data_IF_829372216850
#
_entry.id   IF_829372216850
#
_cell.length_a   1.000
_cell.length_b   1.000
_cell.length_c   1.000
_cell.angle_alpha   90.00
_cell.angle_beta   90.00
_cell.angle_gamma   90.00
#
_symmetry.space_group_name_H-M   'P 1'
#
loop_
_entity.id
_entity.type
_entity.pdbx_description
1 polymer ?
#
# COMPACT_ATOMS: atom_id res chain seq x y z
N UNK A 1 11.66 3.61 -4.06
CA UNK A 1 10.89 3.09 -5.18
C UNK A 1 9.71 2.46 -5.50
N UNK A 2 8.52 3.12 -6.02
CA UNK A 2 7.35 2.83 -5.95
C UNK A 2 6.70 1.54 -6.13
N UNK A 3 5.95 1.00 -5.63
CA UNK A 3 5.11 -0.31 -5.83
C UNK A 3 4.38 -0.24 -6.58
N UNK A 4 3.81 1.19 -7.03
CA UNK A 4 2.97 0.44 -7.74
C UNK A 4 3.30 0.44 -9.04
N UNK A 5 4.32 1.12 -9.38
CA UNK A 5 5.00 1.06 -10.80
C UNK A 5 5.42 -0.45 -11.24
N UNK A 6 6.04 -1.32 -10.26
CA UNK A 6 6.25 -2.55 -10.55
C UNK A 6 4.98 -3.60 -10.89
N UNK A 7 4.30 -3.31 -10.50
CA UNK A 7 2.54 -4.13 -10.77
C UNK A 7 1.91 -4.30 -12.51
N UNK A 8 2.59 -3.07 -12.78
CA UNK A 8 2.23 -2.49 -14.23
C UNK A 8 2.76 -2.21 -15.49
N UNK A 9 2.87 -4.00 -16.29
CA UNK A 9 4.27 -4.06 -17.24
C UNK A 9 3.97 -3.35 -18.27
N UNK A 10 5.58 -3.14 -19.09
CA UNK A 10 5.25 -2.54 -19.98
C UNK A 10 6.14 -1.24 -20.02
N UNK A 11 7.88 -1.33 -19.90
CA UNK A 11 8.77 -0.02 -19.83
C UNK A 11 8.14 1.37 -20.54
N UNK A 12 7.66 1.06 -21.40
CA UNK A 12 7.83 2.71 -22.49
C UNK A 12 6.24 3.18 -22.15
N UNK A 13 5.40 2.79 -22.36
CA UNK A 13 4.31 2.98 -21.88
C UNK A 13 3.44 3.63 -20.60
N UNK A 14 3.92 2.52 -19.52
CA UNK A 14 3.87 2.64 -18.37
C UNK A 14 4.57 4.03 -17.71
N UNK A 15 5.71 4.45 -18.13
CA UNK A 15 6.16 5.69 -18.04
C UNK A 15 5.52 6.57 -17.46
N UNK A 16 4.66 7.19 -18.84
CA UNK A 16 3.55 8.52 -18.92
C UNK A 16 2.80 8.55 -17.65
N UNK A 17 1.78 7.02 -17.54
CA UNK A 17 0.86 6.98 -16.23
C UNK A 17 1.41 6.92 -15.22
N UNK A 18 2.70 6.44 -15.05
CA UNK A 18 3.43 6.72 -13.45
C UNK A 18 3.51 8.13 -13.34
N UNK A 19 4.00 8.67 -14.29
CA UNK A 19 4.81 9.95 -14.41
C UNK A 19 3.59 11.37 -14.08
N UNK A 20 2.75 11.18 -14.88
CA UNK A 20 1.30 11.87 -15.08
C UNK A 20 0.95 11.40 -13.63
N UNK A 21 0.51 10.43 -13.00
CA UNK A 21 -0.22 10.35 -11.51
C UNK A 21 0.81 10.85 -10.62
N UNK A 22 2.37 10.59 -10.18
CA UNK A 22 3.29 10.83 -8.87
C UNK A 22 3.13 12.35 -9.15
N UNK A 23 3.40 13.52 -10.23
CA UNK A 23 3.18 14.90 -11.00
C UNK A 23 1.82 15.14 -10.63
N UNK A 24 0.44 14.77 -10.58
CA UNK A 24 -0.44 14.92 -10.48
C UNK A 24 -1.07 15.27 -8.53
N UNK A 25 -0.33 13.76 -8.53
CA UNK A 25 -0.28 13.66 -6.29
C UNK A 25 0.38 14.72 -6.25
N UNK A 26 1.56 14.82 -6.35
CA UNK A 26 2.44 15.84 -5.22
C UNK A 26 2.03 17.37 -5.52
N UNK A 27 1.54 17.57 -6.79
CA UNK A 27 0.81 18.73 -6.70
C UNK A 27 -0.71 19.04 -5.96
N UNK A 28 -1.41 18.09 -5.63
CA UNK A 28 -2.62 18.03 -5.16
C UNK A 28 -2.14 17.76 -3.74
N UNK A 29 -1.31 17.28 -3.24
CA UNK A 29 -0.56 17.39 -1.67
C UNK A 29 -0.39 18.66 -1.31
N UNK A 30 0.60 19.44 -2.39
CA UNK A 30 1.04 20.61 -2.03
C UNK A 30 -0.68 21.67 -2.33
N UNK A 31 -0.73 21.63 -2.83
CA UNK A 31 -1.83 22.45 -3.31
C UNK A 31 -3.40 22.28 -2.46
N UNK A 32 -3.52 21.07 -1.30
CA UNK A 32 -4.12 20.81 -0.49
C UNK A 32 -5.77 20.43 -1.88
N UNK A 33 -5.51 19.80 -2.37
CA UNK A 33 -6.27 19.06 -3.14
C UNK A 33 -7.39 17.86 -2.88
N UNK A 34 -8.36 17.76 -3.06
CA UNK A 34 -8.74 16.28 -2.53
C UNK A 34 -8.87 15.03 -3.87
N UNK A 35 -8.68 13.66 -2.92
CA UNK A 35 -8.07 12.69 -3.83
C UNK A 35 -9.21 12.64 -5.20
N UNK A 36 -10.24 13.45 -4.72
CA UNK A 36 -11.07 13.30 -6.06
C UNK A 36 -10.98 14.33 -7.47
N UNK A 37 -10.46 15.54 -6.96
CA UNK A 37 -10.04 16.29 -8.07
C UNK A 37 -8.66 16.31 -8.99
N UNK A 38 -7.51 15.45 -7.73
CA UNK A 38 -6.27 14.81 -8.48
C UNK A 38 -6.31 13.59 -9.18
N UNK A 39 -7.44 12.65 -9.22
CA UNK A 39 -7.97 11.44 -10.16
C UNK A 39 -8.51 12.28 -11.34
N UNK A 40 -9.20 13.87 -11.10
CA UNK A 40 -10.04 14.03 -12.49
C UNK A 40 -8.52 15.06 -12.85
N UNK A 41 -7.68 14.99 -12.42
CA UNK A 41 -6.69 15.66 -12.88
C UNK A 41 -6.14 15.08 -13.91
N UNK A 42 -5.18 13.71 -12.91
CA UNK A 42 -4.68 12.93 -13.84
C UNK A 42 -5.68 12.01 -15.07
N UNK A 43 -6.61 12.32 -15.06
CA UNK A 43 -7.24 11.40 -16.33
C UNK A 43 -7.69 12.31 -17.06
N UNK A 44 -7.72 14.11 -16.72
CA UNK A 44 -7.84 15.16 -18.07
C UNK A 44 -6.34 14.69 -18.64
N UNK A 45 -4.99 14.91 -17.95
CA UNK A 45 -3.88 15.52 -18.69
C UNK A 45 -3.30 13.75 -19.35
N UNK A 46 -3.73 12.57 -18.96
CA UNK A 46 -3.92 11.41 -19.88
C UNK A 46 -4.96 11.36 -21.24
N UNK A 47 -5.88 12.42 -21.24
CA UNK A 47 -6.92 12.38 -22.10
C UNK A 47 -6.16 13.52 -23.27
N UNK A 48 -5.59 14.49 -22.73
CA UNK A 48 -4.78 15.59 -23.47
C UNK A 48 -3.29 14.91 -24.12
N UNK A 49 -3.20 13.89 -23.37
CA UNK A 49 -1.85 13.02 -24.12
C UNK A 49 -2.37 11.96 -25.15
N UNK A 50 -3.36 12.21 -25.46
CA UNK A 50 -3.92 10.74 -26.50
C UNK A 50 -4.19 9.54 -25.80
N UNK A 51 -4.67 9.43 -24.41
CA UNK A 51 -4.52 7.83 -23.73
C UNK A 51 -5.73 7.89 -23.63
N UNK A 52 -6.70 7.69 -23.68
CA UNK A 52 -7.72 7.46 -23.46
C UNK A 52 -8.26 5.66 -22.49
N UNK A 53 -7.32 4.97 -22.64
CA UNK A 53 -7.39 3.67 -22.10
C UNK A 53 -5.95 2.84 -21.67
N UNK A 54 -6.11 2.92 -20.08
CA UNK A 54 -5.41 1.93 -19.80
C UNK A 54 -5.17 0.62 -20.19
N UNK A 55 -3.83 -0.05 -20.67
CA UNK A 55 -3.46 -1.85 -21.15
C UNK A 55 -2.78 -2.12 -20.28
N UNK A 56 -2.83 -3.28 -19.24
CA UNK A 56 -2.09 -3.94 -18.75
C UNK A 56 -1.42 -5.06 -19.46
N UNK A 57 -0.44 -5.31 -18.86
CA UNK A 57 0.72 -6.51 -19.28
C UNK A 57 0.34 -7.03 -19.99
N UNK A 58 -1.24 -7.99 -19.22
CA UNK A 58 -1.65 -8.93 -19.83
C UNK A 58 -2.94 -8.51 -21.00
N UNK A 59 -3.21 -7.26 -21.49
CA UNK A 59 -3.59 -7.05 -22.50
C UNK A 59 -4.85 -6.23 -21.92
N UNK A 60 -5.10 -6.67 -20.82
CA UNK A 60 -6.73 -5.99 -20.05
C UNK A 60 -6.79 -4.06 -20.78
N UNK A 61 -8.14 -3.97 -20.78
CA UNK A 61 -8.28 -2.62 -21.26
C UNK A 61 -8.99 -2.24 -19.68
N UNK A 62 -8.59 -1.15 -19.04
CA UNK A 62 -8.93 -0.44 -18.05
C UNK A 62 -9.89 0.70 -18.47
N UNK A 63 -11.03 0.97 -17.33
CA UNK A 63 -12.00 2.35 -17.57
C UNK A 63 -10.93 3.30 -16.78
N UNK A 64 -10.70 4.45 -18.11
CA UNK A 64 -9.41 5.48 -17.68
C UNK A 64 -10.27 5.94 -15.93
N UNK A 65 -11.40 6.23 -15.68
CA UNK A 65 -11.54 6.83 -14.08
C UNK A 65 -11.36 6.14 -13.44
N UNK A 66 -11.62 4.53 -13.36
CA UNK A 66 -11.62 3.66 -12.33
C UNK A 66 -9.78 3.04 -12.06
N UNK A 67 -9.12 3.75 -13.34
CA UNK A 67 -7.80 3.33 -13.21
C UNK A 67 -6.94 4.66 -12.44
N UNK A 68 -7.17 5.95 -12.72
CA UNK A 68 -6.95 7.11 -12.27
C UNK A 68 -7.24 7.11 -10.65
N UNK A 69 -8.45 6.87 -10.53
CA UNK A 69 -8.94 7.00 -8.90
C UNK A 69 -7.56 6.04 -8.20
N UNK A 70 -7.41 4.31 -8.95
CA UNK A 70 -6.84 3.89 -7.55
C UNK A 70 -5.47 4.27 -8.09
N UNK A 71 -4.97 5.03 -8.99
CA UNK A 71 -3.67 5.57 -8.75
C UNK A 71 -3.64 6.16 -8.07
N UNK A 72 -4.40 7.94 -7.84
CA UNK A 72 -4.30 8.45 -6.76
C UNK A 72 -4.46 8.00 -5.24
N UNK A 73 -5.27 7.02 -5.38
CA UNK A 73 -5.64 6.52 -3.95
C UNK A 73 -4.43 6.02 -3.52
N UNK A 74 -3.74 5.12 -4.21
CA UNK A 74 -2.47 3.80 -3.99
C UNK A 74 -1.39 5.07 -3.53
N UNK A 75 -0.65 6.06 -5.00
CA UNK A 75 -0.45 7.02 -4.86
C UNK A 75 0.20 8.28 -3.22
N UNK A 76 -1.22 8.50 -3.38
CA UNK A 76 -1.20 9.40 -2.28
C UNK A 76 -1.25 8.61 -0.37
N UNK A 77 -1.77 7.67 -0.62
CA UNK A 77 -1.30 6.46 0.75
C UNK A 77 0.04 6.24 0.76
N UNK A 78 0.96 5.96 -0.43
CA UNK A 78 2.21 5.49 -0.28
C UNK A 78 3.05 7.07 0.40
N UNK A 79 2.45 7.91 -0.16
CA UNK A 79 3.43 9.55 -0.08
C UNK A 79 3.19 9.60 1.50
N UNK A 80 1.91 9.70 1.88
CA UNK A 80 1.25 9.62 3.72
C UNK A 80 2.45 8.88 4.39
N UNK A 81 2.17 7.40 4.17
CA UNK A 81 2.70 6.55 4.64
C UNK A 81 4.35 7.01 4.84
N UNK A 82 5.19 7.33 3.59
CA UNK A 82 6.45 7.96 4.06
C UNK A 82 6.69 9.39 4.72
N UNK A 83 5.51 10.08 4.63
CA UNK A 83 5.72 11.15 5.85
C UNK A 83 5.44 10.87 6.83
N UNK A 84 4.48 9.76 7.40
CA UNK A 84 4.35 9.66 8.60
C UNK A 84 5.61 8.64 9.35
N UNK A 85 6.48 8.21 8.28
CA UNK A 85 7.25 7.29 8.96
C UNK A 85 8.53 8.67 9.01
N UNK A 86 9.00 9.38 8.02
CA UNK A 86 9.80 10.38 8.23
C UNK A 86 9.56 11.30 9.73
N UNK A 87 8.01 11.84 9.82
CA UNK A 87 7.72 12.46 10.87
C UNK A 87 8.24 11.52 12.09
N UNK A 88 7.33 10.25 12.40
CA UNK A 88 8.22 9.45 13.60
C UNK A 88 9.74 8.89 13.90
N UNK A 89 10.39 9.29 13.15
CA UNK A 89 11.95 9.39 13.04
C UNK A 89 12.56 10.46 13.45
N UNK A 90 12.14 11.75 13.22
CA UNK A 90 12.13 13.21 13.45
C UNK A 90 11.87 13.20 15.10
N UNK A 91 11.18 12.39 16.01
CA UNK A 91 10.60 12.11 17.29
C UNK A 91 11.00 11.17 17.61
N UNK A 92 12.12 10.45 17.24
CA UNK A 92 12.77 9.26 18.12
C UNK A 92 11.39 7.60 18.07
N UNK A 93 10.64 7.73 17.35
CA UNK A 93 9.91 6.82 17.60
C UNK A 93 10.29 6.10 16.52
N UNK A 94 10.70 4.36 16.64
CA UNK A 94 11.47 3.96 15.38
C UNK A 94 10.31 2.62 15.32
N UNK A 95 9.34 2.32 16.03
CA UNK A 95 8.33 1.35 16.00
C UNK A 95 7.24 2.09 15.49
N UNK A 96 6.18 1.27 14.15
CA UNK A 96 5.15 1.45 13.83
C UNK A 96 4.53 0.41 14.04
N UNK A 97 3.10 0.14 14.26
CA UNK A 97 2.32 -0.67 14.25
C UNK A 97 1.02 -0.13 12.83
N UNK A 98 0.94 -1.53 12.14
CA UNK A 98 -0.14 -1.65 10.97
C UNK A 98 -1.81 -1.59 11.94
N UNK A 99 -2.31 -0.49 11.07
CA UNK A 99 -4.00 -0.53 12.09
C UNK A 99 -4.23 -1.66 11.07
N UNK A 100 -5.48 -2.31 11.97
CA UNK A 100 -6.34 -3.47 12.10
C UNK A 100 -8.05 -3.36 11.39
N UNK A 101 -8.18 -3.59 10.51
CA UNK A 101 -9.76 -3.32 9.62
C UNK A 101 -10.41 -4.36 9.00
N UNK A 102 -9.77 -5.90 9.75
CA UNK A 102 -10.77 -7.09 9.48
C UNK A 102 -10.73 -7.06 7.56
N UNK A 103 -9.05 -7.33 6.94
CA UNK A 103 -8.91 -7.21 5.80
C UNK A 103 -9.62 -8.69 5.33
N UNK A 104 -10.25 -8.58 4.42
CA UNK A 104 -10.58 -9.93 3.44
C UNK A 104 -9.72 -10.14 2.06
N UNK A 105 -8.45 -9.49 2.80
CA UNK A 105 -7.55 -10.03 2.02
C UNK A 105 -6.45 -10.86 2.43
N UNK A 106 -5.34 -10.76 1.85
CA UNK A 106 -4.11 -11.08 2.57
C UNK A 106 -3.36 -9.83 3.68
N UNK A 107 -3.55 -9.02 3.52
CA UNK A 107 -3.58 -7.80 4.56
C UNK A 107 -3.75 -8.22 5.86
N UNK A 108 -5.05 -8.70 6.07
CA UNK A 108 -5.51 -9.80 7.10
C UNK A 108 -3.88 -10.03 8.39
N UNK A 109 -3.12 -10.66 7.58
CA UNK A 109 -1.71 -11.19 7.92
C UNK A 109 -0.72 -9.98 8.95
N UNK A 110 -0.89 -8.78 8.00
CA UNK A 110 -0.28 -7.81 8.55
C UNK A 110 -1.19 -6.55 9.36
N UNK A 111 -2.35 -6.84 9.93
CA UNK A 111 -2.96 -6.08 11.10
C UNK A 111 -2.63 -6.00 12.22
N UNK A 112 -2.18 -5.20 12.89
CA UNK A 112 -1.48 -5.20 14.11
C UNK A 112 -0.07 -5.40 14.47
N UNK A 113 0.24 -5.89 13.16
CA UNK A 113 2.20 -6.14 12.63
C UNK A 113 2.40 -5.22 13.49
N UNK A 114 3.52 -5.28 14.58
CA UNK A 114 5.08 -4.07 15.08
C UNK A 114 5.87 -4.08 14.08
N UNK A 115 6.21 -3.05 13.35
CA UNK A 115 7.88 -2.95 12.31
C UNK A 115 8.78 -1.88 12.78
N UNK A 116 9.59 -2.47 13.05
CA UNK A 116 10.84 -1.27 13.04
C UNK A 116 11.19 -0.42 11.51
N UNK A 117 11.17 0.82 11.62
CA UNK A 117 11.53 1.92 10.96
C UNK A 117 12.83 2.71 10.87
N UNK A 118 13.53 2.31 12.51
CA UNK A 118 14.76 2.58 12.58
C UNK A 118 16.23 2.05 11.85
N UNK A 119 17.26 2.93 12.08
CA UNK A 119 18.48 2.41 11.40
C UNK A 119 18.63 0.88 12.11
N UNK A 120 18.87 0.98 13.12
CA UNK A 120 19.28 -0.12 14.01
C UNK A 120 18.21 -1.45 14.17
N UNK A 121 18.47 -2.51 13.69
CA UNK A 121 18.15 -3.49 13.78
C UNK A 121 17.23 -3.68 15.42
N UNK A 122 15.84 -3.97 15.62
CA UNK A 122 15.54 -4.29 16.45
C UNK A 122 15.51 -5.64 17.39
N UNK A 123 15.51 -5.85 18.19
CA UNK A 123 15.74 -7.16 18.96
C UNK A 123 14.80 -8.06 18.65
N UNK A 124 13.13 -8.02 18.83
CA UNK A 124 11.91 -8.50 18.55
C UNK A 124 10.72 -8.25 17.25
N UNK A 125 11.47 -7.11 16.84
CA UNK A 125 10.18 -6.52 15.88
C UNK A 125 10.90 -6.70 14.12
N UNK A 126 10.78 -7.19 13.23
CA UNK A 126 11.54 -6.86 12.30
C UNK A 126 11.62 -5.78 11.51
N UNK A 127 12.48 -5.54 10.48
CA UNK A 127 12.41 -4.19 9.97
C UNK A 127 11.27 -4.27 8.99
N UNK A 128 11.03 -2.98 8.51
CA UNK A 128 9.44 -2.45 8.03
C UNK A 128 9.70 -3.30 6.51
N UNK A 129 11.18 -3.22 6.20
CA UNK A 129 11.47 -4.45 4.79
C UNK A 129 11.02 -5.09 4.50
N UNK A 130 10.84 -6.54 5.50
CA UNK A 130 10.65 -7.94 5.65
C UNK A 130 8.63 -7.99 5.73
N UNK A 131 8.11 -6.90 5.97
CA UNK A 131 6.59 -7.01 5.10
C UNK A 131 6.20 -6.24 4.06
N UNK A 132 7.38 -6.04 3.02
CA UNK A 132 7.50 -5.12 1.87
C UNK A 132 7.42 -4.10 2.21
N UNK A 133 7.80 -2.76 3.08
CA UNK A 133 8.15 -1.62 3.46
C UNK A 133 6.71 -0.75 3.86
N UNK A 134 6.05 -1.62 4.23
CA UNK A 134 4.53 -1.20 5.04
C UNK A 134 3.68 -0.47 3.69
N UNK A 135 2.45 -0.43 4.28
CA UNK A 135 1.22 -0.02 3.73
C UNK A 135 1.36 1.64 2.60
N UNK A 136 0.66 1.03 1.35
CA UNK A 136 -0.22 0.39 0.73
C UNK A 136 0.43 -1.18 0.28
N UNK A 137 0.00 -2.12 0.90
CA UNK A 137 0.42 -3.52 0.32
C UNK A 137 0.19 -3.83 -1.35
N UNK A 138 -0.71 -3.74 -1.62
CA UNK A 138 -1.70 -3.50 -2.91
C UNK A 138 -2.93 -2.33 -3.30
N UNK A 139 -3.04 -2.08 -4.45
CA UNK A 139 -4.08 -1.48 -4.88
C UNK A 139 -5.11 -0.77 -4.48
N UNK A 140 -5.31 0.02 -3.59
CA UNK A 140 -6.91 0.48 -2.97
C UNK A 140 -7.10 -0.40 -1.50
N UNK A 141 -5.48 -0.95 -0.92
CA UNK A 141 -5.37 -0.76 0.39
C UNK A 141 -5.36 0.38 1.04
N UNK A 142 -5.99 -0.28 2.43
CA UNK A 142 -6.94 1.00 3.12
C UNK A 142 -5.77 1.19 5.02
N UNK A 143 -4.82 0.27 4.70
CA UNK A 143 -3.81 -0.37 6.13
C UNK A 143 -3.01 1.30 6.36
N UNK A 144 -3.00 2.05 7.31
CA UNK A 144 -1.80 3.02 7.38
C UNK A 144 -0.96 2.36 8.95
N UNK A 145 0.22 3.35 8.93
CA UNK A 145 0.82 3.11 10.06
C UNK A 145 0.67 3.93 11.13
N UNK A 146 0.90 3.64 12.71
CA UNK A 146 0.64 4.59 13.71
C UNK A 146 1.86 4.09 14.74
N UNK A 147 2.24 5.16 15.13
CA UNK A 147 3.56 5.20 16.20
C UNK A 147 3.10 3.58 17.57
N UNK A 148 4.12 2.90 17.73
CA UNK A 148 3.75 1.98 18.53
C UNK A 148 5.13 2.22 19.89
N UNK A 149 4.76 2.46 21.29
CA UNK A 149 5.50 3.11 21.99
C UNK A 149 5.12 1.49 22.98
N UNK A 150 6.28 1.11 23.01
CA UNK A 150 6.64 -0.11 23.55
C UNK A 150 6.70 0.02 25.12
N UNK A 151 7.10 0.66 25.68
CA UNK A 151 6.99 0.64 27.11
C UNK A 151 5.47 1.49 27.64
N UNK A 152 4.35 1.46 27.00
CA UNK A 152 3.20 2.21 26.98
C UNK A 152 2.31 0.60 26.66
N UNK A 153 2.82 0.07 25.62
CA UNK A 153 1.86 -0.92 25.46
C UNK A 153 1.89 -1.90 26.48
N UNK A 154 0.60 -2.68 26.66
CA UNK A 154 0.26 -4.15 27.02
C UNK A 154 1.07 -5.40 26.55
N UNK A 155 1.50 -6.85 27.23
CA UNK A 155 2.58 -7.79 26.93
C UNK A 155 0.92 -8.47 25.94
N UNK A 156 -0.11 -8.57 25.64
CA UNK A 156 -1.04 -8.75 25.01
C UNK A 156 -1.14 -7.83 23.69
N UNK A 157 -0.87 -6.22 23.62
CA UNK A 157 -1.00 -5.25 22.19
C UNK A 157 0.78 -5.93 21.95
N UNK A 158 1.74 -6.46 22.24
CA UNK A 158 3.36 -6.38 22.10
C UNK A 158 2.68 -8.11 21.49
N UNK A 159 3.07 -9.32 22.14
CA UNK A 159 2.57 -10.43 21.82
C UNK A 159 1.50 -9.99 20.42
N UNK A 160 0.33 -9.91 19.72
CA UNK A 160 -0.25 -9.26 18.86
C UNK A 160 0.39 -8.53 18.09
N UNK A 161 1.40 -7.98 18.47
CA UNK A 161 2.18 -6.98 17.18
C UNK A 161 3.39 -8.03 16.72
N UNK A 162 3.60 -9.02 17.24
CA UNK A 162 4.47 -9.85 16.51
C UNK A 162 4.16 -10.56 15.48
N UNK A 163 4.52 -10.65 14.33
CA UNK A 163 4.37 -11.88 13.16
C UNK A 163 5.47 -13.11 13.40
N UNK A 164 4.25 -14.17 12.29
CA UNK A 164 5.02 -15.23 12.08
C UNK A 164 6.27 -15.31 11.19
N UNK A 165 6.82 -15.93 11.84
CA UNK A 165 8.37 -15.89 10.54
C UNK A 165 8.35 -16.32 9.53
N UNK A 166 7.27 -17.15 8.91
CA UNK A 166 7.12 -18.04 7.71
C UNK A 166 6.31 -16.60 6.53
N UNK A 167 5.48 -15.86 7.61
CA UNK A 167 5.25 -14.36 6.62
C UNK A 167 6.14 -13.40 6.13
N UNK A 168 7.35 -13.34 6.92
CA UNK A 168 8.32 -12.12 6.38
C UNK A 168 8.42 -12.86 5.02
N UNK A 169 9.24 -11.90 4.27
CA UNK A 169 9.69 -11.70 3.50
C UNK A 169 9.07 -12.33 2.00
N UNK A 170 7.55 -12.65 2.17
CA UNK A 170 6.74 -12.70 1.31
C UNK A 170 6.39 -11.87 0.19
N UNK A 171 6.31 -12.64 -1.17
CA UNK A 171 5.62 -11.61 -2.34
C UNK A 171 4.02 -11.56 -2.00
N UNK A 172 3.48 -10.41 -2.84
CA UNK A 172 1.65 -10.46 -2.15
C UNK A 172 1.31 -11.48 -2.84
N UNK A 173 1.48 -11.98 -3.56
CA UNK A 173 0.97 -13.11 -4.68
C UNK A 173 0.97 -14.27 -3.69
N UNK A 174 1.94 -14.32 -3.18
CA UNK A 174 2.26 -16.04 -2.45
C UNK A 174 1.33 -15.97 -1.19
N UNK A 175 1.29 -14.78 -0.52
CA UNK A 175 0.19 -14.25 0.61
C UNK A 175 -0.77 -14.38 0.13
N UNK A 176 -1.65 -13.94 -1.23
CA UNK A 176 -2.83 -13.78 -1.51
C UNK A 176 -3.27 -15.37 -1.73
N UNK A 177 -2.47 -16.16 -2.25
CA UNK A 177 -2.26 -17.88 -2.65
C UNK A 177 -2.79 -18.81 -1.10
N UNK A 178 -2.24 -17.55 -0.38
CA UNK A 178 -2.08 -18.69 1.08
C UNK A 178 -3.42 -18.20 1.68
N UNK A 179 -3.86 -16.81 1.64
CA UNK A 179 -5.04 -16.52 1.65
C UNK A 179 -6.25 -17.24 1.70
N UNK A 180 -6.24 -17.13 0.32
CA UNK A 180 -7.51 -18.25 -0.08
C UNK A 180 -7.25 -19.22 0.00
N UNK A 181 -6.25 -20.07 0.67
CA UNK A 181 -6.53 -21.43 0.86
C UNK A 181 -6.47 -21.96 2.56
N UNK A 182 -6.39 -20.88 3.41
CA UNK A 182 -6.66 -20.60 4.58
C UNK A 182 -8.48 -19.90 4.79
N UNK A 183 -8.66 -19.01 3.94
CA UNK A 183 -9.77 -18.33 4.10
C UNK A 183 -10.98 -18.00 3.23
N UNK A 184 -11.24 -19.60 2.80
CA UNK A 184 -12.22 -19.20 1.81
C UNK A 184 -13.67 -18.81 1.92
N UNK A 185 -13.91 -18.84 3.19
CA UNK A 185 -15.09 -18.15 3.66
C UNK A 185 -15.16 -16.85 3.05
N UNK A 186 -13.82 -15.89 3.65
CA UNK A 186 -13.89 -14.75 3.39
C UNK A 186 -14.19 -14.31 2.20
N UNK A 187 -13.52 -14.90 1.57
CA UNK A 187 -13.56 -14.37 -0.35
C UNK A 187 -14.74 -14.82 -0.65
N UNK A 188 -15.30 -15.79 -0.24
CA UNK A 188 -17.01 -15.73 -0.83
C UNK A 188 -18.02 -15.13 -0.20
N UNK A 189 -17.66 -14.45 0.87
CA UNK A 189 -18.35 -13.24 1.81
C UNK A 189 -18.17 -11.61 0.75
N UNK A 190 -16.78 -11.54 0.49
CA UNK A 190 -16.72 -10.76 -0.44
C UNK A 190 -16.55 -10.04 -1.85
N UNK A 191 -17.53 -11.28 -2.39
CA UNK A 191 -17.76 -11.25 -3.47
C UNK A 191 -16.74 -11.49 -4.38
N UNK A 192 -15.65 -12.18 -4.32
CA UNK A 192 -15.01 -12.46 -5.61
C UNK A 192 -13.42 -11.41 -5.67
N UNK A 193 -13.49 -10.79 -5.11
CA UNK A 193 -12.72 -9.00 -5.70
C UNK A 193 -11.13 -9.96 -6.02
N UNK A 194 -10.74 -10.01 -6.63
CA UNK A 194 -9.89 -10.98 -6.78
C UNK A 194 -9.06 -9.85 -7.41
N UNK A 195 -7.94 -9.24 -6.46
CA UNK A 195 -6.97 -8.37 -6.82
C UNK A 195 -6.10 -9.39 -7.66
N UNK A 196 -6.39 -9.50 -8.81
CA UNK A 196 -5.86 -10.14 -9.91
C UNK A 196 -4.53 -9.22 -10.84
#
# INVERSE_FOLDING_TARGET
MNKVARNCGGRRVNNVFRETGMVSVARGIVGGKTRIEVSEEIKQRLLDQGRPVFVDRIGRRWDLTNYTEMVARTTTREVMSQGTINRLLEHGIELVQVSAHNAGDFCLYYENVVVSIGPTPHPVYPPISAIGGGPPFHPRCVHVLTPFVERLATEREKERGTISPDLLNKSPAELQRRFRKEFPELIRATGGVTIR
#
